data_IF_823816126254
#
_entry.id   IF_823816126254
#
_cell.length_a   1.000
_cell.length_b   1.000
_cell.length_c   1.000
_cell.angle_alpha   90.00
_cell.angle_beta   90.00
_cell.angle_gamma   90.00
#
_symmetry.space_group_name_H-M   'P 1'
#
loop_
_entity.id
_entity.type
_entity.pdbx_description
1 polymer ?
#
# COMPACT_ATOMS: atom_id res chain seq x y z
N UNK A 1 -13.63 -22.07 -0.17
CA UNK A 1 -13.81 -23.49 -0.57
C UNK A 1 -12.48 -23.82 -1.21
N UNK A 2 -12.53 -25.49 -1.52
CA UNK A 2 -11.19 -25.47 -2.58
C UNK A 2 -12.11 -26.10 -4.08
N UNK A 3 -11.53 -25.51 -4.43
CA UNK A 3 -11.47 -26.24 -6.71
C UNK A 3 -10.56 -26.75 -6.58
N UNK A 4 -9.98 -28.01 -6.73
CA UNK A 4 -8.99 -28.61 -6.67
C UNK A 4 -7.92 -28.12 -6.00
N UNK A 5 -6.47 -27.12 -6.77
CA UNK A 5 -5.73 -27.04 -6.44
C UNK A 5 -6.13 -25.57 -5.89
N UNK A 6 -6.88 -24.84 -5.87
CA UNK A 6 -6.82 -23.41 -5.96
C UNK A 6 -7.82 -23.07 -4.09
N UNK A 7 -7.08 -22.41 -3.52
CA UNK A 7 -8.26 -22.34 -2.43
C UNK A 7 -9.25 -20.63 -2.70
N UNK A 8 -10.43 -20.53 -2.68
CA UNK A 8 -11.27 -19.38 -2.49
C UNK A 8 -11.51 -19.59 -1.17
N UNK A 9 -10.78 -18.47 -0.45
CA UNK A 9 -10.73 -17.93 1.47
C UNK A 9 -11.44 -16.96 1.24
N UNK A 10 -12.51 -16.09 2.67
CA UNK A 10 -13.10 -15.15 2.63
C UNK A 10 -12.13 -13.84 2.01
N UNK A 11 -10.88 -13.69 2.07
CA UNK A 11 -10.51 -12.28 1.81
C UNK A 11 -10.58 -12.33 0.47
N UNK A 12 -10.41 -12.91 -0.51
CA UNK A 12 -10.74 -13.06 -2.04
C UNK A 12 -11.90 -12.66 -2.41
N UNK A 13 -13.30 -13.19 -1.65
CA UNK A 13 -14.29 -12.67 -1.70
C UNK A 13 -14.73 -11.44 -1.18
N UNK A 14 -13.93 -10.91 -0.41
CA UNK A 14 -14.21 -9.22 0.05
C UNK A 14 -13.01 -8.77 -0.74
N UNK A 15 -12.08 -8.96 -1.10
CA UNK A 15 -11.26 -8.23 -2.48
C UNK A 15 -12.51 -7.73 -3.84
N UNK A 16 -12.75 -9.07 -4.21
CA UNK A 16 -14.09 -9.26 -5.10
C UNK A 16 -14.98 -7.86 -5.57
N UNK A 17 -15.29 -8.05 -3.81
CA UNK A 17 -16.83 -7.09 -3.00
C UNK A 17 -16.21 -5.96 -3.04
N UNK A 18 -15.32 -5.72 -2.79
CA UNK A 18 -14.55 -4.16 -2.47
C UNK A 18 -14.60 -3.71 -4.08
N UNK A 19 -13.89 -4.55 -4.75
CA UNK A 19 -14.09 -3.81 -6.34
C UNK A 19 -15.44 -3.66 -6.82
N UNK A 20 -16.36 -4.51 -6.45
CA UNK A 20 -17.95 -4.46 -6.89
C UNK A 20 -18.26 -3.21 -6.27
N UNK A 21 -18.06 -2.73 -4.96
CA UNK A 21 -18.70 -1.83 -4.19
C UNK A 21 -18.31 -0.45 -4.93
N UNK A 22 -16.62 -0.35 -5.13
CA UNK A 22 -15.77 0.74 -5.57
C UNK A 22 -17.05 0.99 -7.02
N UNK A 23 -16.95 0.24 -7.75
CA UNK A 23 -17.59 0.25 -8.92
C UNK A 23 -19.06 0.90 -9.24
N UNK A 24 -19.59 -0.08 -8.07
CA UNK A 24 -20.96 0.68 -8.33
C UNK A 24 -21.03 1.95 -7.31
N UNK A 25 -20.37 2.02 -6.48
CA UNK A 25 -20.53 3.78 -5.47
C UNK A 25 -19.77 4.88 -7.14
N UNK A 26 -18.91 4.47 -7.79
CA UNK A 26 -18.32 5.68 -8.88
C UNK A 26 -19.67 5.64 -9.68
N UNK A 27 -20.22 4.56 -10.35
CA UNK A 27 -21.52 4.87 -11.53
C UNK A 27 -22.33 5.74 -10.89
N UNK A 28 -22.65 5.20 -9.35
CA UNK A 28 -23.89 6.18 -8.48
C UNK A 28 -23.84 7.70 -8.58
N UNK A 29 -22.19 8.13 -8.18
CA UNK A 29 -21.92 9.58 -8.47
C UNK A 29 -20.93 10.21 -9.17
N UNK A 30 -21.54 9.19 -10.42
CA UNK A 30 -20.67 9.83 -11.57
C UNK A 30 -19.73 10.64 -11.33
N UNK A 31 -18.58 9.61 -10.54
CA UNK A 31 -17.60 9.92 -10.45
C UNK A 31 -15.89 9.55 -11.19
N UNK A 32 -16.48 8.91 -12.54
CA UNK A 32 -15.58 8.95 -13.38
C UNK A 32 -15.00 7.10 -13.33
N UNK A 33 -13.86 7.27 -13.17
CA UNK A 33 -12.79 5.22 -13.27
C UNK A 33 -12.59 5.48 -12.22
N UNK A 34 -12.86 3.72 -11.45
CA UNK A 34 -13.43 3.82 -10.24
C UNK A 34 -11.43 2.88 -9.98
N UNK A 35 -10.66 3.05 -10.83
CA UNK A 35 -9.67 1.74 -10.82
C UNK A 35 -8.36 2.57 -9.27
N UNK A 36 -8.67 3.72 -9.43
CA UNK A 36 -7.38 3.79 -8.24
C UNK A 36 -8.22 3.70 -7.01
N UNK A 37 -9.61 3.83 -6.61
CA UNK A 37 -10.27 3.51 -5.50
C UNK A 37 -10.55 1.97 -5.17
N UNK A 38 -10.53 1.35 -6.51
CA UNK A 38 -10.75 0.20 -5.93
C UNK A 38 -9.29 -1.18 -5.88
N UNK A 39 -7.83 -0.31 -6.79
CA UNK A 39 -6.65 -0.88 -6.33
C UNK A 39 -6.31 -0.38 -4.76
N UNK A 40 -6.60 0.78 -4.37
CA UNK A 40 -6.57 1.22 -2.85
C UNK A 40 -7.42 -0.07 -2.39
N UNK A 41 -8.88 0.01 -1.99
CA UNK A 41 -9.38 -1.16 -1.42
C UNK A 41 -8.82 -2.98 -1.18
N UNK A 42 -8.46 -3.25 -2.44
CA UNK A 42 -7.43 -4.31 -2.26
C UNK A 42 -6.14 -4.31 -1.47
N UNK A 43 -5.77 -3.06 -1.85
CA UNK A 43 -4.78 -3.72 -1.14
C UNK A 43 -4.49 -2.90 0.54
N UNK A 44 -5.83 -2.28 0.80
CA UNK A 44 -5.84 -2.08 2.50
C UNK A 44 -6.55 -3.27 2.99
N UNK A 45 -7.01 -3.95 2.23
CA UNK A 45 -7.84 -5.61 2.93
C UNK A 45 -6.86 -6.11 3.64
N UNK A 46 -7.34 -6.63 4.42
CA UNK A 46 -5.63 -7.58 4.89
C UNK A 46 -7.00 -8.68 6.04
N UNK A 47 -6.29 -9.59 6.26
CA UNK A 47 -7.27 -10.72 7.11
C UNK A 47 -7.75 -10.45 8.12
N UNK A 48 -7.04 -9.66 9.19
CA UNK A 48 -8.23 -8.77 10.01
C UNK A 48 -8.26 -7.73 10.18
N UNK A 49 -9.38 -7.14 10.82
CA UNK A 49 -9.81 -5.91 10.81
C UNK A 49 -8.89 -5.12 11.68
N UNK A 50 -8.34 -5.10 12.68
CA UNK A 50 -7.20 -4.25 13.14
C UNK A 50 -5.96 -4.44 12.53
N UNK A 51 -5.82 -5.26 11.81
CA UNK A 51 -3.94 -5.06 10.92
C UNK A 51 -4.73 -4.33 9.52
N UNK A 52 -5.97 -4.32 9.01
CA UNK A 52 -6.50 -3.65 8.26
C UNK A 52 -6.70 -2.49 8.55
N UNK A 53 -7.16 -1.80 9.56
CA UNK A 53 -7.53 -0.22 10.04
C UNK A 53 -5.99 0.44 10.40
N UNK A 54 -4.98 -0.65 10.72
CA UNK A 54 -3.35 -0.51 11.17
C UNK A 54 -2.91 -0.11 9.50
N UNK A 55 -3.10 -1.06 8.80
CA UNK A 55 -2.26 -0.45 7.17
C UNK A 55 -3.07 0.43 6.68
N UNK A 56 -4.49 0.87 6.70
CA UNK A 56 -5.42 1.90 6.27
C UNK A 56 -4.86 3.39 6.32
N UNK A 57 -4.92 3.28 7.99
CA UNK A 57 -4.17 4.63 8.44
C UNK A 57 -2.75 5.06 7.79
N UNK A 58 -1.90 4.07 7.59
CA UNK A 58 -0.27 4.27 7.41
C UNK A 58 -0.86 4.57 5.48
N UNK A 59 -1.48 3.84 4.96
CA UNK A 59 -2.19 4.19 3.52
C UNK A 59 -2.38 5.43 3.65
N UNK A 60 -3.14 6.20 4.45
CA UNK A 60 -3.77 7.65 4.19
C UNK A 60 -3.08 7.99 4.39
N UNK A 61 -2.03 8.57 5.25
CA UNK A 61 -0.99 9.42 5.61
C UNK A 61 0.38 9.25 5.05
N UNK A 62 0.52 8.05 4.03
CA UNK A 62 1.54 7.55 2.71
C UNK A 62 0.71 8.44 1.91
N UNK A 63 -0.50 8.34 1.35
CA UNK A 63 -1.52 8.82 0.55
C UNK A 63 -1.17 10.34 0.35
N UNK A 64 -1.04 10.74 1.45
CA UNK A 64 -1.79 12.71 1.77
C UNK A 64 0.36 13.30 1.75
N UNK A 65 0.98 12.41 1.53
CA UNK A 65 2.39 12.53 2.05
C UNK A 65 2.85 12.65 0.13
N UNK A 66 2.19 11.30 -0.47
CA UNK A 66 2.71 11.12 -2.11
C UNK A 66 2.20 11.93 -2.94
N UNK A 67 0.60 12.62 -2.24
CA UNK A 67 -0.20 13.24 -3.05
C UNK A 67 0.05 14.85 -3.18
N UNK A 68 -0.01 15.31 -1.55
CA UNK A 68 0.96 16.66 -1.63
C UNK A 68 2.51 17.19 -2.33
N UNK A 69 3.29 15.69 -2.38
CA UNK A 69 4.25 15.62 -3.37
C UNK A 69 4.17 15.82 -4.63
N UNK A 70 3.40 15.15 -5.06
CA UNK A 70 2.82 14.73 -6.44
C UNK A 70 2.15 15.92 -7.11
N UNK A 71 1.04 16.64 -6.28
CA UNK A 71 0.18 18.08 -6.38
C UNK A 71 1.65 19.38 -6.81
N UNK A 72 2.35 19.47 -5.64
CA UNK A 72 3.93 20.14 -6.27
C UNK A 72 4.57 19.73 -7.01
N UNK A 73 5.09 18.40 -7.20
CA UNK A 73 5.77 18.12 -9.18
C UNK A 73 4.64 18.56 -10.06
N UNK A 74 3.58 18.47 -9.76
CA UNK A 74 2.07 18.85 -11.05
C UNK A 74 2.50 20.51 -11.07
N UNK A 75 2.77 21.67 -10.30
CA UNK A 75 3.16 22.35 -10.33
C UNK A 75 4.20 23.36 -10.87
N UNK A 76 5.66 22.03 -10.35
CA UNK A 76 6.94 22.21 -11.25
C UNK A 76 6.59 21.93 -12.43
N UNK A 77 6.40 20.89 -12.83
CA UNK A 77 5.95 20.51 -14.12
C UNK A 77 5.68 21.28 -15.18
N UNK A 78 4.37 21.57 -14.60
CA UNK A 78 3.97 23.25 -15.50
C UNK A 78 4.22 24.30 -15.28
N UNK A 79 5.24 24.69 -13.98
CA UNK A 79 6.04 26.42 -14.77
C UNK A 79 7.37 25.53 -15.95
N UNK A 80 8.31 24.81 -15.75
CA UNK A 80 9.04 24.03 -16.98
C UNK A 80 8.65 23.56 -18.16
N UNK A 81 7.03 24.24 -18.65
CA UNK A 81 6.47 23.92 -19.71
C UNK A 81 6.33 22.01 -20.34
N UNK A 82 6.43 21.26 -19.17
CA UNK A 82 6.62 19.96 -19.46
C UNK A 82 7.74 19.39 -19.93
N UNK A 83 8.97 19.82 -19.32
CA UNK A 83 10.35 19.56 -19.53
C UNK A 83 10.43 18.08 -19.41
N UNK A 84 11.09 17.45 -20.06
CA UNK A 84 11.55 16.09 -19.53
C UNK A 84 12.39 15.87 -18.52
N UNK A 85 13.12 16.96 -19.15
CA UNK A 85 14.55 16.97 -17.82
C UNK A 85 13.82 16.74 -16.70
N UNK A 86 12.64 17.72 -16.15
CA UNK A 86 12.15 18.01 -15.08
C UNK A 86 11.50 16.71 -14.58
N UNK A 87 10.93 15.63 -15.30
CA UNK A 87 10.61 14.60 -14.69
C UNK A 87 11.75 13.61 -14.48
N UNK A 88 12.99 13.70 -15.16
CA UNK A 88 13.83 12.24 -14.97
C UNK A 88 15.07 12.75 -13.87
N UNK A 89 14.71 14.47 -13.61
CA UNK A 89 15.59 14.44 -12.13
C UNK A 89 14.94 14.68 -11.03
N UNK A 90 13.21 15.40 -10.99
CA UNK A 90 12.52 15.99 -9.94
C UNK A 90 12.14 14.54 -9.09
N UNK A 91 11.25 13.93 -10.47
CA UNK A 91 10.65 12.82 -10.00
C UNK A 91 11.33 11.79 -9.39
N UNK A 92 12.88 11.00 -9.42
CA UNK A 92 13.03 10.23 -8.49
C UNK A 92 13.66 11.06 -7.18
N UNK A 93 14.01 12.54 -6.86
CA UNK A 93 14.20 13.44 -6.17
C UNK A 93 13.49 13.42 -4.86
N UNK A 94 12.10 13.60 -5.65
CA UNK A 94 10.95 13.28 -4.63
C UNK A 94 10.58 12.13 -4.41
N UNK A 95 11.03 11.47 -5.14
CA UNK A 95 10.46 9.63 -4.69
C UNK A 95 12.01 9.11 -2.85
N UNK A 96 13.05 9.91 -3.10
CA UNK A 96 13.98 9.70 -2.00
C UNK A 96 13.02 10.65 -0.73
N UNK A 97 13.07 11.86 -0.97
CA UNK A 97 12.17 12.59 -0.46
C UNK A 97 10.62 11.97 0.18
N UNK A 98 9.71 11.25 -0.46
CA UNK A 98 9.12 10.09 0.36
C UNK A 98 9.44 9.24 1.32
N UNK A 99 10.23 8.55 0.67
CA UNK A 99 10.65 7.80 1.16
C UNK A 99 11.44 7.97 2.46
N UNK A 100 12.60 8.79 2.57
CA UNK A 100 12.95 10.11 4.30
C UNK A 100 11.51 10.47 4.91
N UNK A 101 10.95 10.96 4.43
CA UNK A 101 9.92 11.86 5.17
C UNK A 101 8.95 10.82 5.93
N UNK A 102 8.51 9.29 4.88
CA UNK A 102 7.92 8.49 5.62
C UNK A 102 8.45 7.66 6.61
N UNK A 103 9.75 7.48 6.45
CA UNK A 103 10.51 6.72 7.41
C UNK A 103 10.98 7.48 8.69
N UNK A 104 11.50 8.66 8.59
CA UNK A 104 11.29 9.59 9.80
C UNK A 104 9.83 9.77 10.58
N UNK A 105 8.76 9.37 9.91
CA UNK A 105 7.79 9.52 11.02
C UNK A 105 6.93 8.31 11.13
N UNK A 106 7.89 7.48 11.03
CA UNK A 106 8.04 5.77 11.32
C UNK A 106 6.47 5.07 10.14
N UNK A 107 5.95 5.84 9.42
CA UNK A 107 5.18 4.81 8.61
C UNK A 107 5.90 3.87 7.52
N UNK A 108 6.52 3.03 8.09
CA UNK A 108 7.40 2.57 6.93
C UNK A 108 6.27 1.75 6.09
N UNK A 109 4.95 0.94 6.80
CA UNK A 109 4.38 0.00 5.84
C UNK A 109 3.58 1.06 4.76
N UNK A 110 3.16 2.23 4.95
CA UNK A 110 2.26 2.99 3.94
C UNK A 110 3.39 3.93 3.13
N UNK A 111 4.88 3.72 2.66
CA UNK A 111 5.94 4.29 2.01
C UNK A 111 5.44 3.50 0.62
N UNK A 112 5.32 2.70 0.51
CA UNK A 112 4.56 2.23 -1.19
C UNK A 112 3.32 2.56 -1.27
N UNK A 113 2.38 3.10 -0.15
CA UNK A 113 1.62 3.50 -0.90
C UNK A 113 1.89 5.39 -1.47
N UNK A 114 2.64 6.38 -0.85
CA UNK A 114 3.10 7.49 -0.98
C UNK A 114 3.45 7.33 -2.32
N UNK A 115 5.18 6.54 -2.31
CA UNK A 115 5.33 6.32 -3.91
C UNK A 115 4.05 6.26 -4.77
N UNK A 116 3.61 5.33 -4.67
CA UNK A 116 2.53 5.20 -6.05
C UNK A 116 2.07 6.01 -5.80
N UNK A 117 0.84 7.27 -4.90
CA UNK A 117 0.50 7.74 -5.52
C UNK A 117 1.00 9.47 -6.11
N UNK A 118 2.22 9.42 -5.15
CA UNK A 118 3.02 10.30 -6.00
C UNK A 118 3.48 9.89 -7.70
N UNK A 119 3.73 8.89 -8.02
CA UNK A 119 3.91 8.68 -9.67
C UNK A 119 2.66 8.66 -10.16
N UNK A 120 1.40 7.98 -9.56
CA UNK A 120 0.14 7.86 -10.31
C UNK A 120 -0.40 9.48 -10.76
N UNK A 121 0.26 11.02 -9.96
CA UNK A 121 -0.60 11.52 -9.75
C UNK A 121 0.48 12.79 -10.76
N UNK A 122 2.11 12.62 -10.80
CA UNK A 122 2.88 12.85 -11.83
C UNK A 122 3.20 12.03 -13.17
N UNK A 123 2.71 11.18 -13.26
CA UNK A 123 2.76 10.57 -14.73
C UNK A 123 1.26 10.13 -15.34
N UNK A 124 0.15 10.03 -14.80
CA UNK A 124 -1.14 9.63 -15.17
C UNK A 124 -1.83 10.82 -15.18
N UNK A 125 -1.73 11.95 -14.70
CA UNK A 125 -2.36 12.91 -14.53
C UNK A 125 -2.13 13.76 -16.43
N UNK A 126 -3.28 13.57 -17.61
CA UNK A 126 -2.81 14.55 -18.77
C UNK A 126 -2.31 15.91 -18.51
N UNK A 127 -1.48 16.34 -19.56
CA UNK A 127 -1.11 18.03 -19.49
C UNK A 127 -2.37 18.67 -20.33
N UNK A 128 -2.57 19.51 -18.76
CA UNK A 128 -3.76 20.60 -19.16
C UNK A 128 -4.42 20.65 -18.29
N UNK A 129 -4.96 19.54 -17.55
CA UNK A 129 -5.78 18.87 -16.23
C UNK A 129 -5.65 19.69 -15.21
N UNK A 130 -6.79 20.39 -14.15
CA UNK A 130 -6.34 20.94 -13.41
C UNK A 130 -5.88 20.42 -11.76
N UNK A 131 -5.11 21.06 -11.05
CA UNK A 131 -4.70 20.58 -9.87
C UNK A 131 -5.96 20.25 -8.98
N UNK A 132 -7.43 20.51 -9.34
CA UNK A 132 -8.31 19.93 -8.57
C UNK A 132 -8.48 18.35 -9.09
N UNK A 133 -8.32 18.25 -10.19
CA UNK A 133 -7.92 16.87 -10.60
C UNK A 133 -7.00 15.48 -9.52
N UNK A 134 -6.07 16.22 -9.43
CA UNK A 134 -4.66 15.93 -8.88
C UNK A 134 -5.67 15.55 -7.37
N UNK A 135 -6.26 16.36 -6.65
CA UNK A 135 -6.94 16.53 -5.30
C UNK A 135 -8.08 15.19 -5.44
N UNK A 136 -8.88 14.86 -6.42
CA UNK A 136 -9.47 14.32 -6.40
C UNK A 136 -9.11 12.34 -6.29
N UNK A 137 -7.70 12.67 -7.19
CA UNK A 137 -7.10 11.38 -6.88
C UNK A 137 -6.74 10.83 -5.66
N UNK A 138 -6.55 11.85 -4.88
CA UNK A 138 -6.01 11.36 -3.86
C UNK A 138 -7.23 11.26 -2.91
N UNK A 139 -8.10 11.70 -2.89
CA UNK A 139 -9.47 11.39 -2.36
C UNK A 139 -9.81 9.97 -2.96
N UNK A 140 -9.97 9.05 -3.78
CA UNK A 140 -10.28 8.45 -4.64
C UNK A 140 -9.64 7.11 -3.57
N UNK A 141 -8.34 7.30 -3.31
CA UNK A 141 -8.04 6.39 -2.91
C UNK A 141 -8.20 6.46 -1.38
N UNK A 142 -8.67 7.18 -0.78
CA UNK A 142 -9.35 7.63 0.31
C UNK A 142 -11.05 6.59 0.77
N UNK A 143 -11.32 6.91 -0.42
CA UNK A 143 -12.82 6.19 -0.94
C UNK A 143 -12.24 4.53 -0.56
N UNK A 144 -11.56 4.32 -1.36
CA UNK A 144 -10.88 2.51 -1.64
C UNK A 144 -10.67 2.32 -0.11
N UNK A 145 -10.06 2.89 0.74
CA UNK A 145 -9.54 2.81 1.68
C UNK A 145 -10.61 2.24 2.91
N UNK A 146 -11.47 3.26 2.66
CA UNK A 146 -13.13 2.81 3.44
C UNK A 146 -13.54 2.60 3.26
N UNK A 147 -14.06 1.60 1.95
CA UNK A 147 -14.81 0.46 1.45
C UNK A 147 -14.14 -0.89 2.28
N UNK A 148 -12.79 -0.71 2.00
CA UNK A 148 -12.00 -1.88 2.81
C UNK A 148 -12.08 -2.28 4.21
N UNK A 149 -11.98 -0.96 5.04
CA UNK A 149 -12.10 -0.81 6.86
C UNK A 149 -13.47 -1.44 6.07
N UNK A 150 -14.71 -1.19 5.90
CA UNK A 150 -16.29 -1.27 5.77
C UNK A 150 -16.17 -2.62 5.56
N UNK A 151 -15.74 -3.30 4.47
CA UNK A 151 -16.09 -4.91 4.18
C UNK A 151 -15.14 -5.57 5.47
N UNK A 152 -14.14 -5.48 5.57
CA UNK A 152 -13.81 -6.25 6.91
C UNK A 152 -14.47 -6.06 8.11
N UNK A 153 -14.53 -5.18 8.76
CA UNK A 153 -16.00 -4.92 9.67
C UNK A 153 -17.32 -5.66 9.34
N UNK A 154 -17.61 -5.11 8.55
CA UNK A 154 -19.31 -6.12 8.14
C UNK A 154 -19.25 -7.60 7.92
N UNK A 155 -18.28 -7.99 7.01
CA UNK A 155 -17.79 -9.76 7.19
C UNK A 155 -16.71 -10.29 7.78
N UNK A 156 -16.92 -11.11 8.87
CA UNK A 156 -15.75 -11.57 9.72
C UNK A 156 -15.46 -13.10 9.30
N UNK A 157 -14.49 -13.69 9.21
CA UNK A 157 -14.41 -14.98 8.79
C UNK A 157 -14.53 -15.90 9.54
N UNK A 158 -15.24 -16.55 9.09
CA UNK A 158 -15.92 -17.53 10.63
C UNK A 158 -14.41 -18.68 11.22
N UNK A 159 -14.70 -19.25 11.83
CA UNK A 159 -13.84 -19.65 13.12
C UNK A 159 -13.25 -21.29 12.69
N UNK A 160 -13.63 -21.59 11.28
CA UNK A 160 -12.79 -23.13 11.22
C UNK A 160 -11.44 -22.26 10.04
N UNK A 161 -11.38 -20.90 9.31
CA UNK A 161 -10.77 -20.47 8.87
C UNK A 161 -9.56 -19.75 9.55
N UNK A 162 -10.00 -19.30 10.71
CA UNK A 162 -9.58 -18.86 12.01
C UNK A 162 -8.22 -19.62 12.18
N UNK A 163 -8.95 -20.79 12.40
CA UNK A 163 -8.04 -22.03 13.16
C UNK A 163 -7.25 -22.58 12.07
N UNK A 164 -7.07 -22.71 10.49
CA UNK A 164 -6.65 -22.80 9.94
C UNK A 164 -5.09 -21.78 9.72
N UNK A 165 -5.78 -20.31 9.60
CA UNK A 165 -4.64 -19.32 9.52
C UNK A 165 -3.80 -19.24 10.43
N UNK A 166 -4.30 -19.76 11.60
CA UNK A 166 -3.20 -19.37 13.24
C UNK A 166 -2.58 -20.71 13.15
N UNK A 167 -2.44 -21.82 12.10
CA UNK A 167 -2.03 -22.69 12.06
C UNK A 167 -1.09 -22.56 10.71
N UNK A 168 -1.01 -21.74 9.81
CA UNK A 168 -0.45 -21.21 8.77
C UNK A 168 0.64 -20.13 9.43
N UNK A 169 0.28 -19.21 10.53
CA UNK A 169 1.15 -18.32 11.22
C UNK A 169 2.01 -18.92 11.96
N UNK A 170 1.66 -19.96 12.64
CA UNK A 170 2.55 -20.88 13.67
C UNK A 170 3.70 -21.42 12.68
N UNK A 171 3.52 -21.66 11.64
CA UNK A 171 4.36 -22.81 10.86
C UNK A 171 4.80 -21.60 10.17
N UNK A 172 4.97 -20.06 9.57
CA UNK A 172 5.81 -19.80 9.31
C UNK A 172 6.64 -18.68 10.62
N UNK A 173 6.28 -18.66 11.81
CA UNK A 173 6.80 -18.19 12.73
C UNK A 173 7.84 -19.42 12.79
N UNK A 174 7.76 -20.79 12.91
CA UNK A 174 9.14 -21.34 13.19
C UNK A 174 10.24 -21.26 11.85
N UNK A 175 9.38 -21.55 11.18
CA UNK A 175 10.40 -20.95 9.60
C UNK A 175 11.55 -19.54 9.58
N UNK A 176 11.05 -18.67 10.16
CA UNK A 176 11.70 -17.14 11.10
C UNK A 176 12.25 -17.65 12.43
N UNK A 177 11.87 -18.82 13.25
CA UNK A 177 12.52 -18.79 13.94
C UNK A 177 14.18 -19.73 13.85
N UNK A 178 13.89 -20.58 13.13
CA UNK A 178 14.53 -21.43 12.60
C UNK A 178 16.21 -20.35 11.88
N UNK A 179 15.18 -19.55 11.21
CA UNK A 179 16.44 -18.34 10.02
C UNK A 179 17.21 -17.73 11.11
N UNK A 180 16.75 -17.03 11.95
CA UNK A 180 17.17 -16.21 13.51
C UNK A 180 18.22 -16.77 14.34
N UNK A 181 17.56 -18.38 13.93
CA UNK A 181 18.81 -19.32 15.13
C UNK A 181 20.55 -19.24 13.97
N UNK A 182 19.50 -19.91 12.89
CA UNK A 182 21.12 -19.91 11.55
C UNK A 182 21.64 -18.21 11.49
N UNK A 183 21.14 -17.07 11.47
CA UNK A 183 21.66 -15.43 11.64
C UNK A 183 22.52 -15.61 12.39
N UNK A 184 22.57 -16.51 13.79
CA UNK A 184 22.50 -15.77 15.27
C UNK A 184 23.80 -16.62 15.48
N UNK A 185 23.77 -17.68 14.85
CA UNK A 185 25.07 -18.40 14.66
C UNK A 185 25.95 -18.14 13.84
N UNK A 186 25.85 -17.63 12.97
CA UNK A 186 27.23 -17.22 12.01
C UNK A 186 27.36 -15.42 12.34
N UNK A 187 26.76 -15.01 12.99
CA UNK A 187 26.76 -13.54 13.61
C UNK A 187 28.21 -13.85 14.88
N UNK A 188 27.73 -15.07 15.57
CA UNK A 188 28.77 -15.44 16.85
C UNK A 188 30.27 -16.02 16.11
N UNK A 189 30.08 -16.16 14.94
CA UNK A 189 31.17 -17.31 14.38
C UNK A 189 32.03 -15.93 13.71
N UNK A 190 31.46 -14.87 13.11
CA UNK A 190 32.36 -13.80 12.59
C UNK A 190 32.75 -13.03 14.01
N UNK A 191 31.99 -12.91 15.29
CA UNK A 191 32.67 -12.48 16.34
C UNK A 191 33.86 -12.85 17.03
N UNK A 192 33.65 -14.79 16.65
CA UNK A 192 34.91 -15.71 17.11
C UNK A 192 36.60 -15.37 16.56
N UNK A 193 35.90 -15.49 14.85
CA UNK A 193 37.64 -15.14 14.11
C UNK A 193 37.41 -13.31 14.21
N UNK A 194 36.82 -12.33 14.78
CA UNK A 194 36.88 -10.74 14.40
C UNK A 194 38.27 -10.81 16.29
N UNK A 195 37.49 -11.98 16.88
CA UNK A 195 38.72 -11.91 18.73
C UNK A 195 39.66 -12.76 18.53
N UNK A 196 40.15 -13.46 17.23
CA UNK A 196 40.95 -14.26 17.59
C UNK A 196 41.60 -13.69 16.54
N UNK A 197 41.86 -13.17 15.75
CA UNK A 197 42.60 -11.78 14.85
C UNK A 197 42.95 -10.73 15.32
N UNK A 198 43.24 -10.45 16.74
CA UNK A 198 42.90 -9.30 17.21
C UNK A 198 44.42 -9.67 18.59
#
# INVERSE_FOLDING_TARGET
>A
MQFGRFRLGMRTMKSALAVFLCILIFHLFDRGIPMIAALSAVFSLRQDLTTTFSFGRSRIIGNLLGGGLGIFYFFVKSYFHNDFLVELIVLPLLVIIVIVLSDGINNNSGIIAAIATLLLISLSIPQGESAFYAIERVFDTFIGTFIAIGINFCLRPPEVEKKEEIVEDLEQLRKKEQALLESLEEVKAQIREQNENK
#
